data_IF_803226837632
#
_entry.id   IF_803226837632
#
_cell.length_a   1.000
_cell.length_b   1.000
_cell.length_c   1.000
_cell.angle_alpha   90.00
_cell.angle_beta   90.00
_cell.angle_gamma   90.00
#
_symmetry.space_group_name_H-M   'P 1'
#
loop_
_entity.id
_entity.type
_entity.pdbx_description
1 polymer ?
#
# COMPACT_ATOMS: atom_id res chain seq x y z
N UNK A 1 11.42 14.14 -15.76
CA UNK A 1 10.51 15.08 -15.58
C UNK A 1 10.34 15.55 -17.12
N UNK A 2 8.97 15.66 -17.24
CA UNK A 2 8.28 16.23 -18.68
C UNK A 2 8.10 17.55 -17.84
N UNK A 3 8.92 18.83 -18.52
CA UNK A 3 8.88 19.95 -18.42
C UNK A 3 7.70 20.79 -18.82
N UNK A 4 7.19 20.66 -19.84
CA UNK A 4 5.75 20.96 -20.83
C UNK A 4 4.80 20.78 -20.72
N UNK A 5 4.75 19.10 -19.85
CA UNK A 5 3.26 18.54 -18.95
C UNK A 5 3.55 19.25 -17.64
N UNK A 6 4.15 19.28 -17.05
CA UNK A 6 4.38 20.13 -15.82
C UNK A 6 3.85 21.19 -16.13
N UNK A 7 4.39 22.13 -16.78
CA UNK A 7 3.91 23.76 -16.94
C UNK A 7 2.75 23.55 -17.01
N UNK A 8 1.98 22.93 -18.20
CA UNK A 8 0.57 22.77 -18.91
C UNK A 8 -0.99 22.13 -17.76
N UNK A 9 -0.22 21.17 -16.49
CA UNK A 9 -0.72 20.63 -15.71
C UNK A 9 -1.23 21.78 -14.32
N UNK A 10 0.52 22.90 -14.12
CA UNK A 10 0.06 23.81 -13.43
C UNK A 10 -0.96 24.73 -13.78
N UNK A 11 -0.69 24.75 -14.86
CA UNK A 11 -1.61 26.11 -15.86
C UNK A 11 -2.97 25.52 -15.34
N UNK A 12 -3.01 24.59 -16.24
CA UNK A 12 -5.05 24.27 -16.02
C UNK A 12 -5.48 24.32 -13.98
N UNK A 13 -4.70 23.96 -13.35
CA UNK A 13 -5.21 23.52 -11.65
C UNK A 13 -5.07 25.07 -10.98
N UNK A 14 -4.39 25.85 -11.54
CA UNK A 14 -4.09 27.41 -11.28
C UNK A 14 -5.78 27.94 -11.12
N UNK A 15 -6.37 27.51 -12.94
CA UNK A 15 -7.07 28.38 -13.99
C UNK A 15 -8.45 28.03 -12.90
N UNK A 16 -8.29 26.51 -12.59
CA UNK A 16 -9.63 25.85 -11.47
C UNK A 16 -10.28 26.76 -10.54
N UNK A 17 -8.86 27.07 -9.96
CA UNK A 17 -9.21 27.37 -8.13
C UNK A 17 -10.04 29.38 -8.25
N UNK A 18 -11.23 29.60 -7.94
CA UNK A 18 -11.32 30.63 -7.79
C UNK A 18 -10.67 31.68 -6.43
N UNK A 19 -10.08 32.82 -7.00
CA UNK A 19 -9.24 33.36 -5.15
C UNK A 19 -10.33 33.51 -4.66
N UNK A 20 -11.55 33.04 -4.45
CA UNK A 20 -11.88 33.20 -3.17
C UNK A 20 -11.94 32.25 -2.26
N UNK A 21 -11.90 31.16 -2.71
CA UNK A 21 -12.02 29.67 -2.16
C UNK A 21 -10.09 29.46 -1.32
N UNK A 22 -9.38 30.76 -1.97
CA UNK A 22 -7.96 30.50 -0.90
C UNK A 22 -7.67 32.08 -0.55
N UNK A 23 -8.82 32.53 -0.12
CA UNK A 23 -8.88 33.94 0.45
C UNK A 23 -8.26 35.28 0.03
N UNK A 24 -8.52 34.98 -1.61
CA UNK A 24 -8.25 36.38 -2.12
C UNK A 24 -9.41 37.28 -2.26
N UNK A 25 -9.54 38.76 -2.67
CA UNK A 25 -10.39 39.57 -2.89
C UNK A 25 -10.81 39.43 -4.36
N UNK A 26 -12.33 39.18 -4.60
CA UNK A 26 -12.47 39.84 -6.06
C UNK A 26 -12.35 41.26 -6.21
N UNK A 27 -11.29 41.73 -7.29
CA UNK A 27 -10.93 43.10 -7.56
C UNK A 27 -12.48 43.40 -8.84
N UNK A 28 -12.55 44.56 -9.35
CA UNK A 28 -13.40 44.44 -10.54
C UNK A 28 -13.12 44.58 -11.69
N UNK A 29 -11.68 44.86 -12.39
CA UNK A 29 -11.08 44.64 -13.66
C UNK A 29 -9.85 43.06 -13.33
N UNK A 30 -10.54 41.85 -13.23
CA UNK A 30 -10.18 41.01 -13.42
C UNK A 30 -10.28 40.14 -15.17
N UNK A 31 -9.07 40.08 -15.74
CA UNK A 31 -8.93 39.48 -17.16
C UNK A 31 -8.72 37.81 -17.13
N UNK A 32 -8.39 37.33 -15.96
CA UNK A 32 -8.30 35.63 -15.59
C UNK A 32 -9.03 35.47 -14.82
N UNK A 33 -9.91 34.37 -15.16
CA UNK A 33 -10.87 33.40 -14.56
C UNK A 33 -10.31 33.13 -12.59
N UNK A 34 -9.34 32.12 -13.22
CA UNK A 34 -8.94 31.76 -11.65
C UNK A 34 -7.94 32.41 -10.92
N UNK A 35 -6.70 31.64 -10.29
CA UNK A 35 -5.61 32.56 -9.63
C UNK A 35 -4.70 32.96 -10.06
N UNK A 36 -4.15 34.23 -10.09
CA UNK A 36 -2.50 34.67 -10.74
C UNK A 36 -1.76 33.60 -10.38
N UNK A 37 -0.77 34.48 -11.06
CA UNK A 37 0.73 33.54 -10.87
C UNK A 37 1.11 34.19 -9.50
N UNK A 38 0.79 35.65 -9.53
CA UNK A 38 1.57 35.71 -8.43
C UNK A 38 0.98 35.51 -7.18
N UNK A 39 -0.38 35.66 -7.13
CA UNK A 39 -0.84 35.00 -6.02
C UNK A 39 -0.95 33.56 -5.55
N UNK A 40 -0.67 32.99 -6.33
CA UNK A 40 -0.26 31.30 -6.36
C UNK A 40 1.22 31.59 -5.95
N UNK A 41 2.40 32.13 -5.79
CA UNK A 41 3.55 32.30 -5.37
C UNK A 41 3.37 32.64 -4.23
N UNK A 42 2.62 33.66 -4.12
CA UNK A 42 2.32 33.99 -2.80
C UNK A 42 1.73 32.68 -1.45
N UNK A 43 0.96 31.86 -1.99
CA UNK A 43 0.46 31.02 -1.43
C UNK A 43 1.08 29.68 -1.02
N UNK A 44 2.27 30.00 -2.50
CA UNK A 44 3.12 28.49 -2.24
C UNK A 44 4.36 28.60 -1.44
N UNK A 45 5.08 30.37 -0.98
CA UNK A 45 5.97 30.91 -0.32
C UNK A 45 7.12 30.46 -1.62
N UNK A 46 6.60 30.98 -2.36
CA UNK A 46 7.46 31.02 -3.66
C UNK A 46 8.18 32.29 -4.64
N UNK A 47 9.04 32.44 -5.61
CA UNK A 47 9.39 33.77 -5.89
C UNK A 47 8.25 33.56 -7.32
N UNK A 48 7.74 34.57 -7.52
CA UNK A 48 6.89 34.72 -8.73
C UNK A 48 7.59 34.24 -10.28
N UNK A 49 8.73 34.72 -10.51
CA UNK A 49 9.56 34.73 -11.48
C UNK A 49 9.94 32.90 -11.58
N UNK A 50 10.28 32.43 -10.38
CA UNK A 50 10.51 30.89 -10.55
C UNK A 50 8.92 30.20 -10.71
N UNK A 51 7.90 30.89 -10.39
CA UNK A 51 6.76 30.01 -11.13
C UNK A 51 6.78 29.96 -11.75
N UNK A 52 6.91 31.62 -12.65
CA UNK A 52 6.19 31.94 -14.17
C UNK A 52 7.22 30.43 -15.04
N UNK A 53 8.77 30.79 -14.53
CA UNK A 53 9.45 29.87 -15.40
C UNK A 53 9.06 28.26 -15.38
N UNK A 54 8.62 27.91 -14.17
CA UNK A 54 7.85 26.54 -14.19
C UNK A 54 6.96 26.38 -14.81
N UNK A 55 5.80 27.11 -15.05
CA UNK A 55 4.40 27.08 -16.07
C UNK A 55 5.07 27.09 -17.46
N UNK A 56 6.37 27.63 -17.52
CA UNK A 56 6.63 28.00 -19.00
C UNK A 56 7.78 26.41 -19.50
N UNK A 57 7.58 25.67 -18.60
CA UNK A 57 8.56 24.39 -18.27
C UNK A 57 10.14 24.69 -18.32
N UNK A 58 10.44 26.22 -18.21
CA UNK A 58 12.09 26.85 -18.07
C UNK A 58 12.70 26.90 -16.64
N UNK A 59 11.93 26.35 -15.68
CA UNK A 59 12.81 26.10 -14.72
C UNK A 59 13.66 24.84 -14.63
N UNK A 60 14.61 24.89 -13.38
CA UNK A 60 14.99 23.67 -13.01
C UNK A 60 14.12 22.83 -12.38
N UNK A 61 14.85 21.35 -12.06
CA UNK A 61 13.43 20.27 -11.32
C UNK A 61 13.54 20.97 -9.85
N UNK A 62 11.94 20.95 -9.64
CA UNK A 62 11.72 21.65 -8.13
C UNK A 62 12.16 20.31 -7.11
N UNK A 63 12.47 20.84 -6.25
CA UNK A 63 12.69 20.07 -4.66
C UNK A 63 11.11 19.20 -4.12
N UNK A 64 11.09 18.33 -3.65
CA UNK A 64 9.80 17.69 -3.04
C UNK A 64 9.35 18.73 -2.32
N UNK A 65 9.85 19.45 -1.34
CA UNK A 65 9.21 20.51 -0.13
C UNK A 65 8.61 22.09 -1.40
N UNK A 66 8.99 22.07 -2.18
CA UNK A 66 8.52 23.10 -3.39
C UNK A 66 7.39 22.19 -3.67
N UNK A 67 7.43 21.28 -4.07
CA UNK A 67 6.36 20.49 -4.78
C UNK A 67 4.56 20.47 -3.94
N UNK A 68 5.23 19.80 -2.94
CA UNK A 68 4.43 20.17 -1.56
C UNK A 68 4.00 21.10 -1.23
N UNK A 69 4.38 22.53 -0.88
CA UNK A 69 3.91 23.94 -1.14
C UNK A 69 2.41 24.30 -2.25
N UNK A 70 3.37 23.75 -3.68
CA UNK A 70 2.08 24.33 -4.93
C UNK A 70 1.07 23.73 -4.92
N UNK A 71 1.52 21.80 -4.01
CA UNK A 71 0.16 20.56 -4.24
C UNK A 71 -0.97 21.63 -3.36
N UNK A 72 -0.11 22.25 -2.11
CA UNK A 72 -1.11 22.36 -1.05
C UNK A 72 -2.34 23.91 -1.28
N UNK A 73 -1.12 24.81 -2.33
CA UNK A 73 -1.45 26.34 -2.91
C UNK A 73 -2.84 25.97 -3.77
N UNK A 74 -2.61 24.89 -4.63
CA UNK A 74 -3.47 24.28 -5.81
C UNK A 74 -4.59 23.25 -5.02
N UNK A 75 -4.46 23.28 -3.42
CA UNK A 75 -5.44 22.36 -3.42
C UNK A 75 -5.56 20.83 -3.71
N UNK A 76 -4.55 20.60 -4.75
CA UNK A 76 -4.81 19.27 -5.26
C UNK A 76 -5.12 18.19 -4.35
N UNK A 77 -5.89 17.18 -5.12
CA UNK A 77 -6.39 15.91 -4.15
C UNK A 77 -4.79 15.33 -4.23
N UNK A 78 -4.83 14.24 -3.52
CA UNK A 78 -3.96 12.80 -3.85
C UNK A 78 -3.27 12.14 -5.21
N UNK A 79 -4.65 11.84 -5.26
CA UNK A 79 -4.09 11.56 -6.75
C UNK A 79 -3.47 13.10 -7.84
N UNK A 80 -4.03 14.12 -7.81
CA UNK A 80 -3.53 15.18 -8.46
C UNK A 80 -1.54 15.49 -7.57
N UNK A 81 -1.67 15.44 -6.72
CA UNK A 81 -0.70 15.63 -6.19
C UNK A 81 0.59 14.27 -6.62
N UNK A 82 0.28 13.07 -6.39
CA UNK A 82 0.88 12.24 -6.73
C UNK A 82 1.64 12.40 -8.37
N UNK A 83 0.49 12.90 -9.17
CA UNK A 83 0.55 13.16 -10.41
C UNK A 83 1.68 14.50 -10.72
N UNK A 84 1.61 15.47 -10.24
CA UNK A 84 2.65 16.88 -9.70
C UNK A 84 3.71 15.82 -9.64
N UNK A 85 4.07 15.30 -8.91
CA UNK A 85 5.45 14.44 -8.66
C UNK A 85 5.99 13.86 -9.70
N UNK A 86 5.40 12.98 -10.54
CA UNK A 86 5.40 11.86 -11.68
C UNK A 86 6.33 13.19 -12.62
N UNK A 87 5.56 14.06 -13.19
CA UNK A 87 5.55 15.16 -13.79
C UNK A 87 6.92 15.81 -13.53
N UNK A 88 7.30 16.37 -12.63
CA UNK A 88 8.28 16.77 -11.53
C UNK A 88 9.37 16.10 -11.94
N UNK A 89 9.49 14.54 -11.92
CA UNK A 89 10.33 13.46 -12.02
C UNK A 89 10.73 13.21 -10.49
N UNK A 90 10.15 13.62 -9.26
CA UNK A 90 10.58 14.13 -8.54
C UNK A 90 9.83 12.78 -7.17
N UNK A 91 8.39 12.11 -7.90
CA UNK A 91 7.90 11.23 -7.28
C UNK A 91 8.73 10.19 -7.03
N UNK A 92 8.98 9.68 -5.20
CA UNK A 92 9.91 8.33 -5.10
C UNK A 92 9.87 7.77 -5.70
N UNK A 93 11.15 7.26 -6.67
CA UNK A 93 11.60 6.53 -7.55
C UNK A 93 10.41 5.27 -7.65
N UNK A 94 9.78 5.58 -8.58
CA UNK A 94 8.72 4.09 -8.85
C UNK A 94 9.84 3.28 -9.45
N UNK A 95 10.07 2.30 -8.84
CA UNK A 95 11.21 1.91 -9.33
C UNK A 95 10.06 0.42 -10.46
N UNK A 96 10.84 0.82 -11.60
CA UNK A 96 9.62 -0.01 -12.18
C UNK A 96 8.96 -1.75 -11.84
N UNK A 97 10.07 -1.84 -10.97
CA UNK A 97 9.73 -3.66 -10.56
C UNK A 97 9.54 -2.95 -8.76
N UNK A 98 8.38 -3.47 -8.23
CA UNK A 98 8.28 -3.66 -6.78
C UNK A 98 9.63 -4.23 -6.07
N UNK A 99 9.48 -3.53 -4.62
CA UNK A 99 10.85 -4.09 -3.85
C UNK A 99 10.19 -5.15 -2.97
N UNK A 100 11.27 -5.60 -2.92
CA UNK A 100 10.80 -7.54 -2.10
C UNK A 100 11.85 -7.77 -0.63
N UNK A 101 13.11 -6.14 -0.77
CA UNK A 101 14.20 -6.08 0.21
C UNK A 101 13.31 -5.24 1.47
N UNK A 102 13.08 -6.15 2.85
CA UNK A 102 12.59 -5.91 3.86
C UNK A 102 13.36 -5.04 4.62
N UNK A 103 13.27 -3.75 5.26
CA UNK A 103 14.31 -2.91 6.53
C UNK A 103 14.55 -3.37 7.21
N UNK A 104 15.72 -3.81 7.72
CA UNK A 104 16.20 -4.46 8.57
C UNK A 104 16.06 -3.69 10.27
N UNK A 105 15.18 -2.78 10.05
CA UNK A 105 14.12 -2.02 11.44
C UNK A 105 13.38 -2.61 11.33
N UNK A 106 12.74 -3.34 10.25
CA UNK A 106 11.31 -3.48 10.31
C UNK A 106 11.60 -5.59 10.48
N UNK A 107 12.70 -5.77 10.24
CA UNK A 107 12.86 -7.25 10.93
C UNK A 107 13.03 -7.02 12.63
N UNK A 108 13.81 -6.10 13.16
CA UNK A 108 14.32 -6.18 14.25
C UNK A 108 12.90 -5.60 15.38
N UNK A 109 12.01 -5.05 14.42
CA UNK A 109 11.00 -4.57 15.07
C UNK A 109 9.62 -6.13 15.79
N UNK A 110 10.09 -6.94 14.06
CA UNK A 110 9.16 -8.20 14.07
C UNK A 110 9.89 -9.11 15.66
N UNK A 111 10.98 -9.03 15.61
CA UNK A 111 11.52 -10.06 16.63
C UNK A 111 11.37 -9.52 18.26
N UNK A 112 10.97 -8.07 18.06
CA UNK A 112 10.52 -7.73 19.65
C UNK A 112 9.13 -7.74 19.82
N UNK A 113 8.44 -8.46 19.02
CA UNK A 113 7.04 -8.32 19.68
C UNK A 113 6.36 -9.93 19.28
N UNK A 114 7.34 -10.62 20.74
CA UNK A 114 6.70 -11.97 21.04
C UNK A 114 5.64 -12.69 20.97
N UNK A 115 4.41 -11.73 21.79
CA UNK A 115 3.09 -11.93 21.73
C UNK A 115 2.31 -11.86 20.96
N UNK A 116 3.00 -11.37 19.37
CA UNK A 116 1.93 -10.72 18.45
C UNK A 116 2.41 -11.24 17.26
N UNK A 117 1.89 -11.88 16.29
CA UNK A 117 1.95 -12.07 15.17
C UNK A 117 2.24 -11.20 14.87
N UNK A 118 3.29 -11.30 13.46
CA UNK A 118 3.75 -10.41 12.44
C UNK A 118 4.61 -10.98 11.00
N UNK A 119 3.31 -10.13 10.21
CA UNK A 119 4.22 -10.67 8.90
C UNK A 119 4.02 -9.21 8.01
N UNK A 120 5.54 -9.39 7.21
CA UNK A 120 5.62 -8.44 5.95
C UNK A 120 5.02 -8.74 4.85
N UNK A 121 4.20 -8.11 3.84
CA UNK A 121 3.94 -8.28 2.67
C UNK A 121 4.37 -7.47 1.80
N UNK A 122 4.61 -7.82 0.38
CA UNK A 122 4.69 -6.76 -0.51
C UNK A 122 4.08 -6.13 -1.21
N UNK A 123 3.69 -5.48 -2.30
CA UNK A 123 2.40 -5.16 -2.59
C UNK A 123 1.73 -5.84 -3.89
N UNK A 124 2.19 -7.20 -3.84
CA UNK A 124 1.15 -8.29 -4.41
C UNK A 124 1.55 -9.42 -3.74
N UNK A 125 1.33 -8.95 -2.04
CA UNK A 125 0.88 -10.36 -1.09
C UNK A 125 2.25 -11.23 -1.27
N UNK A 126 2.56 -10.93 -1.64
CA UNK A 126 4.63 -11.81 -1.24
C UNK A 126 4.47 -12.06 0.39
N UNK A 127 4.62 -12.80 0.40
CA UNK A 127 4.98 -13.07 2.59
C UNK A 127 6.69 -12.26 2.48
N UNK A 128 7.05 -11.69 2.33
CA UNK A 128 8.72 -11.26 2.55
C UNK A 128 9.33 -11.55 4.08
N UNK A 129 8.61 -11.37 5.15
CA UNK A 129 9.35 -11.56 6.41
C UNK A 129 8.37 -12.11 7.63
N UNK A 130 8.68 -12.85 8.67
CA UNK A 130 7.55 -13.42 9.45
C UNK A 130 8.47 -13.66 10.69
N UNK A 131 7.76 -13.27 12.45
CA UNK A 131 8.30 -13.82 13.50
C UNK A 131 7.66 -15.46 13.70
N UNK A 132 8.13 -15.82 14.59
CA UNK A 132 7.83 -17.45 15.14
C UNK A 132 6.52 -17.36 15.34
N UNK A 133 5.64 -16.94 16.05
CA UNK A 133 4.63 -16.72 16.16
C UNK A 133 3.63 -16.48 15.15
N UNK A 134 3.63 -16.02 14.05
CA UNK A 134 2.83 -15.65 12.88
C UNK A 134 3.27 -17.22 11.98
N UNK A 135 4.80 -17.52 11.98
CA UNK A 135 4.82 -19.09 11.86
C UNK A 135 4.13 -20.32 12.25
N UNK A 136 4.12 -20.47 13.78
CA UNK A 136 2.75 -20.96 14.04
C UNK A 136 1.87 -20.52 14.13
N UNK A 137 1.10 -19.83 14.15
CA UNK A 137 -0.09 -19.28 14.29
C UNK A 137 -0.75 -19.70 12.42
N UNK A 138 -0.02 -19.55 11.40
CA UNK A 138 -0.08 -20.01 10.26
C UNK A 138 0.21 -20.71 9.47
N UNK A 139 1.60 -21.13 8.93
CA UNK A 139 2.42 -21.61 8.96
C UNK A 139 4.08 -21.44 8.70
N UNK A 140 4.83 -22.61 8.71
CA UNK A 140 6.23 -21.80 8.54
C UNK A 140 6.81 -21.66 6.82
N UNK A 141 6.48 -20.47 6.35
CA UNK A 141 7.13 -20.13 4.98
C UNK A 141 8.31 -20.15 4.74
N UNK A 142 9.50 -20.83 5.76
CA UNK A 142 10.82 -21.05 5.48
C UNK A 142 11.13 -22.53 4.18
N UNK A 143 10.08 -23.44 4.61
CA UNK A 143 10.30 -24.09 3.21
C UNK A 143 9.48 -24.00 2.07
N UNK A 144 8.53 -22.26 1.57
CA UNK A 144 8.07 -22.47 0.54
C UNK A 144 8.95 -21.42 -0.45
N UNK A 145 8.60 -21.54 -1.47
CA UNK A 145 8.94 -20.58 -2.93
C UNK A 145 8.29 -19.40 -2.35
N UNK A 146 8.99 -18.03 -3.20
CA UNK A 146 8.08 -17.21 -3.63
C UNK A 146 6.74 -16.89 -3.79
N UNK A 147 6.36 -17.86 -4.70
CA UNK A 147 5.01 -18.20 -5.18
C UNK A 147 3.84 -18.54 -4.43
N UNK A 148 4.51 -19.51 -3.84
CA UNK A 148 3.80 -20.93 -2.52
C UNK A 148 3.72 -19.97 -1.43
N UNK A 149 4.23 -19.04 -1.24
CA UNK A 149 4.70 -17.27 -0.12
C UNK A 149 3.31 -16.35 -0.29
N UNK A 150 2.61 -16.61 -2.10
CA UNK A 150 2.02 -15.25 -2.54
C UNK A 150 0.45 -15.48 -1.18
N UNK A 151 0.20 -14.86 -0.89
CA UNK A 151 -1.53 -14.86 0.05
C UNK A 151 -2.23 -14.51 -1.48
N UNK A 152 -2.07 -13.72 -2.13
CA UNK A 152 -3.06 -13.47 -3.38
C UNK A 152 -3.75 -15.10 -3.88
N UNK A 153 -2.52 -15.46 -4.61
CA UNK A 153 -2.24 -17.22 -5.24
C UNK A 153 -3.55 -17.72 -4.51
N UNK A 154 -2.92 -17.74 -2.70
CA UNK A 154 -3.67 -19.15 -2.13
C UNK A 154 -4.96 -18.79 -1.94
N UNK A 155 -5.14 -17.20 -1.97
CA UNK A 155 -6.84 -17.23 -1.77
C UNK A 155 -7.74 -17.39 -3.07
N UNK A 156 -7.02 -17.32 -4.56
CA UNK A 156 -7.59 -17.34 -5.36
C UNK A 156 -7.95 -18.49 -5.85
N UNK A 157 -6.32 -19.36 -5.83
CA UNK A 157 -5.99 -20.69 -6.92
C UNK A 157 -5.65 -21.86 -5.50
N UNK A 158 -5.98 -21.72 -4.54
CA UNK A 158 -5.15 -22.65 -3.46
C UNK A 158 -3.57 -22.60 -3.05
N UNK A 159 -3.58 -23.18 -2.23
CA UNK A 159 -2.24 -23.90 -1.62
C UNK A 159 -1.58 -25.14 -2.34
N UNK A 160 -0.88 -25.03 -3.25
CA UNK A 160 0.11 -26.22 -4.32
C UNK A 160 -0.13 -27.21 -3.20
N UNK A 161 0.66 -27.07 -2.03
CA UNK A 161 1.18 -28.28 -1.11
C UNK A 161 0.16 -28.51 0.02
N UNK A 162 -0.58 -27.68 0.70
CA UNK A 162 -1.61 -28.47 1.67
C UNK A 162 -2.98 -28.38 1.11
N UNK A 163 -3.78 -28.57 0.65
CA UNK A 163 -5.19 -28.42 0.62
C UNK A 163 -5.93 -27.79 1.45
N UNK A 164 -6.25 -27.46 1.84
CA UNK A 164 -7.05 -26.54 3.00
C UNK A 164 -7.52 -24.83 2.74
N UNK A 165 -8.57 -24.11 2.93
CA UNK A 165 -8.64 -22.69 2.85
C UNK A 165 -7.48 -22.04 3.39
N UNK A 166 -7.09 -21.08 3.36
CA UNK A 166 -6.18 -19.66 3.89
C UNK A 166 -5.93 -19.46 5.36
N UNK A 167 -5.88 -20.60 6.14
CA UNK A 167 -5.96 -20.69 7.53
C UNK A 167 -7.19 -20.64 8.13
N UNK A 168 -8.29 -20.99 7.62
CA UNK A 168 -9.90 -20.90 7.53
C UNK A 168 -10.53 -19.61 7.84
N UNK A 169 -9.59 -18.25 7.55
CA UNK A 169 -9.94 -17.30 7.80
C UNK A 169 -11.63 -16.99 7.04
N UNK A 170 -12.49 -16.45 8.30
CA UNK A 170 -13.52 -16.23 8.39
C UNK A 170 -14.20 -15.23 7.25
N UNK A 171 -12.78 -14.27 7.33
CA UNK A 171 -12.80 -13.07 6.38
C UNK A 171 -12.53 -13.65 4.95
N UNK A 172 -12.51 -14.27 4.30
CA UNK A 172 -12.12 -15.29 3.16
C UNK A 172 -12.65 -14.05 2.16
N UNK A 173 -13.59 -13.72 2.03
CA UNK A 173 -14.80 -12.95 1.07
C UNK A 173 -14.30 -11.41 1.21
N UNK A 174 -13.86 -10.61 2.08
CA UNK A 174 -13.10 -9.51 2.65
C UNK A 174 -11.87 -9.52 1.58
N UNK A 175 -11.42 -10.41 2.44
CA UNK A 175 -9.86 -10.87 1.70
C UNK A 175 -9.42 -10.92 0.58
N UNK A 176 -10.11 -11.69 -0.28
CA UNK A 176 -10.64 -11.46 -1.84
C UNK A 176 -10.62 -10.03 -2.03
N UNK A 177 -11.88 -9.79 -2.09
CA UNK A 177 -11.74 -7.84 -2.06
C UNK A 177 -10.69 -7.49 -2.44
N UNK A 178 -9.99 -7.25 -1.12
CA UNK A 178 -8.95 -6.22 -0.16
C UNK A 178 -7.74 -6.72 -1.53
N UNK A 179 -7.39 -8.07 -1.64
CA UNK A 179 -6.77 -8.65 -2.65
C UNK A 179 -6.71 -7.81 -4.68
N UNK A 180 -8.48 -7.92 -5.09
CA UNK A 180 -8.48 -7.56 -5.70
C UNK A 180 -8.04 -6.13 -5.97
N UNK A 181 -9.04 -5.24 -5.25
CA UNK A 181 -8.41 -3.97 -5.03
C UNK A 181 -7.10 -3.20 -5.15
N UNK A 182 -6.14 -4.09 -4.25
CA UNK A 182 -5.07 -3.89 -3.86
C UNK A 182 -4.12 -4.37 -5.28
N UNK A 183 -4.11 -5.26 -6.12
CA UNK A 183 -3.55 -5.48 -6.91
C UNK A 183 -3.71 -4.57 -8.39
N UNK A 184 -5.00 -4.38 -8.04
CA UNK A 184 -5.63 -2.93 -9.14
C UNK A 184 -4.39 -1.81 -9.20
N UNK A 185 -4.22 -1.87 -8.05
CA UNK A 185 -3.22 -0.45 -7.67
C UNK A 185 -1.87 -0.98 -7.80
N UNK A 186 -1.53 -2.13 -7.63
CA UNK A 186 -0.28 -2.38 -7.93
C UNK A 186 0.00 -2.32 -9.28
N UNK A 187 -0.98 -3.44 -10.22
CA UNK A 187 -0.72 -2.84 -11.59
C UNK A 187 -0.32 -1.47 -12.50
N UNK A 188 -1.36 -0.93 -11.61
CA UNK A 188 -1.25 1.02 -12.11
C UNK A 188 0.00 1.65 -11.99
N UNK A 189 0.83 1.13 -10.69
CA UNK A 189 1.54 1.74 -10.11
C UNK A 189 3.19 1.13 -10.84
N UNK A 190 3.27 -0.20 -11.10
CA UNK A 190 4.31 -1.33 -11.93
C UNK A 190 4.04 -1.89 -12.97
N UNK A 191 3.82 -1.08 -14.11
CA UNK A 191 2.98 -1.59 -15.65
C UNK A 191 4.08 -2.58 -15.98
N UNK A 192 5.30 -2.14 -15.86
CA UNK A 192 6.57 -2.78 -16.25
C UNK A 192 7.24 -4.17 -15.28
N UNK A 193 6.11 -4.08 -14.49
CA UNK A 193 6.92 -5.25 -13.64
C UNK A 193 6.09 -6.29 -14.16
N UNK A 194 6.60 -7.19 -14.59
CA UNK A 194 6.50 -9.09 -15.14
C UNK A 194 6.42 -10.04 -13.69
N UNK A 195 6.38 -9.66 -12.39
CA UNK A 195 5.64 -10.29 -11.36
C UNK A 195 4.25 -9.89 -11.18
N UNK A 196 4.41 -8.68 -10.90
CA UNK A 196 2.76 -8.16 -10.56
C UNK A 196 1.60 -8.75 -12.30
N UNK A 197 2.23 -8.34 -12.83
CA UNK A 197 1.50 -8.72 -14.72
C UNK A 197 1.42 -10.07 -14.65
N UNK A 198 2.20 -10.91 -14.49
CA UNK A 198 2.14 -12.93 -14.58
C UNK A 198 1.11 -12.78 -13.26
N UNK A 199 1.67 -12.45 -11.97
CA UNK A 199 0.53 -12.93 -11.05
C UNK A 199 -1.16 -12.60 -11.28
N UNK A 200 -1.27 -11.44 -12.02
CA UNK A 200 -2.84 -10.70 -12.65
C UNK A 200 -3.30 -12.06 -13.69
N UNK A 201 -2.52 -11.95 -14.11
CA UNK A 201 -2.89 -12.93 -15.51
C UNK A 201 -3.19 -14.77 -15.00
N UNK A 202 -2.15 -14.80 -14.42
CA UNK A 202 -2.29 -15.67 -13.21
C UNK A 202 -3.59 -16.70 -13.03
N UNK A 203 -4.01 -15.40 -11.85
CA UNK A 203 -5.49 -15.61 -11.82
C UNK A 203 -6.53 -15.01 -12.06
N UNK A 204 -6.32 -14.39 -13.25
CA UNK A 204 -7.39 -14.32 -14.30
C UNK A 204 -7.67 -15.40 -14.98
N UNK A 205 -6.24 -16.15 -15.47
CA UNK A 205 -6.85 -17.50 -15.77
C UNK A 205 -7.24 -18.80 -15.08
N UNK A 206 -6.78 -18.86 -13.43
CA UNK A 206 -6.79 -19.77 -12.77
C UNK A 206 -8.09 -20.16 -11.79
N UNK A 207 -9.20 -18.67 -11.66
CA UNK A 207 -10.05 -18.09 -10.59
C UNK A 207 -11.20 -17.29 -11.21
N UNK A 208 -12.22 -17.97 -11.91
CA UNK A 208 -13.61 -17.43 -12.28
C UNK A 208 -14.29 -16.32 -11.34
N UNK A 209 -13.75 -16.49 -9.71
CA UNK A 209 -13.81 -15.70 -8.52
C UNK A 209 -13.28 -14.45 -8.80
N UNK A 210 -11.76 -14.40 -9.21
CA UNK A 210 -11.19 -13.09 -9.20
C UNK A 210 -11.89 -12.46 -10.54
N UNK A 211 -12.30 -12.77 -11.80
CA UNK A 211 -12.35 -12.35 -12.95
C UNK A 211 -14.17 -11.60 -12.41
N UNK A 212 -14.94 -12.56 -11.25
CA UNK A 212 -15.65 -11.75 -11.00
C UNK A 212 -15.79 -10.27 -9.94
N UNK A 213 -15.02 -10.80 -9.15
CA UNK A 213 -14.31 -9.99 -8.63
C UNK A 213 -13.56 -8.42 -8.88
N UNK A 214 -12.78 -8.76 -10.40
CA UNK A 214 -11.89 -7.82 -10.89
C UNK A 214 -13.03 -7.32 -11.63
N UNK A 215 -14.06 -7.33 -12.94
CA UNK A 215 -14.48 -7.07 -13.54
C UNK A 215 -15.80 -5.90 -12.58
N UNK A 216 -16.07 -6.13 -11.12
CA UNK A 216 -16.88 -4.88 -10.50
C UNK A 216 -16.08 -3.74 -10.14
N UNK A 217 -15.09 -3.56 -10.71
CA UNK A 217 -14.38 -2.41 -10.25
C UNK A 217 -14.61 -1.60 -8.88
N UNK A 218 -14.99 -2.67 -7.53
CA UNK A 218 -15.28 -1.83 -6.38
C UNK A 218 -13.78 -1.46 -5.99
N UNK A 219 -13.86 -0.26 -5.69
CA UNK A 219 -13.28 0.16 -4.90
C UNK A 219 -13.30 0.63 -3.12
N UNK A 220 -12.97 -0.40 -2.88
CA UNK A 220 -12.11 -0.02 -1.25
C UNK A 220 -12.93 -0.72 -0.40
N UNK A 221 -12.35 -1.94 -0.05
CA UNK A 221 -12.73 -2.87 0.90
C UNK A 221 -12.84 -2.42 2.43
N UNK A 222 -14.29 -2.41 3.46
CA UNK A 222 -13.64 -2.14 4.99
C UNK A 222 -12.71 -2.71 5.04
N UNK A 223 -11.81 -2.02 6.20
CA UNK A 223 -10.95 -2.91 7.03
C UNK A 223 -11.36 -4.18 7.89
N UNK A 224 -10.02 -5.04 7.58
CA UNK A 224 -10.28 -6.64 7.99
C UNK A 224 -9.80 -6.00 9.40
N UNK A 225 -11.17 -5.98 10.48
CA UNK A 225 -10.69 -5.37 11.97
C UNK A 225 -9.88 -6.57 12.04
N UNK A 226 -10.81 -8.07 12.34
CA UNK A 226 -10.44 -8.99 13.05
C UNK A 226 -10.00 -9.99 11.89
N UNK A 227 -9.72 -11.34 12.14
CA UNK A 227 -9.53 -12.24 11.69
C UNK A 227 -9.50 -14.04 12.60
N UNK A 228 -10.20 -14.66 12.14
CA UNK A 228 -10.47 -16.00 12.84
C UNK A 228 -9.70 -17.15 12.16
N UNK A 229 -8.64 -17.58 12.57
CA UNK A 229 -7.43 -18.58 12.34
C UNK A 229 -8.10 -19.97 12.96
N UNK A 230 -8.03 -21.21 11.66
CA UNK A 230 -8.33 -22.57 12.26
C UNK A 230 -7.31 -23.18 12.78
N UNK A 231 -6.68 -23.55 13.54
CA UNK A 231 -4.67 -23.89 13.78
C UNK A 231 -5.56 -25.92 14.37
N UNK A 232 -4.41 -26.75 13.30
CA UNK A 232 -4.69 -27.98 13.84
C UNK A 232 -4.52 -28.09 15.28
N UNK A 233 -3.92 -27.77 16.14
CA UNK A 233 -3.86 -27.96 16.96
C UNK A 233 -4.36 -27.68 18.18
N UNK A 234 -4.71 -26.13 17.94
CA UNK A 234 -5.70 -25.13 18.85
C UNK A 234 -7.18 -24.89 18.71
N UNK A 235 -7.73 -24.96 17.13
CA UNK A 235 -8.79 -24.67 16.99
C UNK A 235 -8.76 -23.46 16.54
N UNK A 236 -10.40 -22.90 16.54
CA UNK A 236 -10.16 -21.72 16.42
C UNK A 236 -9.65 -20.33 16.99
N UNK A 237 -8.85 -19.21 16.13
CA UNK A 237 -8.27 -18.69 17.11
C UNK A 237 -8.92 -16.87 16.70
N UNK A 238 -9.55 -16.25 17.08
CA UNK A 238 -9.91 -15.21 16.65
C UNK A 238 -9.15 -13.58 16.91
N UNK A 239 -8.24 -13.19 16.12
CA UNK A 239 -7.63 -12.12 16.21
C UNK A 239 -7.25 -10.99 15.49
N UNK A 240 -7.26 -9.76 16.18
CA UNK A 240 -7.34 -8.55 15.79
C UNK A 240 -6.43 -8.46 14.88
N UNK A 241 -6.43 -7.53 13.77
CA UNK A 241 -5.58 -7.48 12.33
C UNK A 241 -5.11 -6.04 12.53
N UNK A 242 -4.12 -5.80 12.04
CA UNK A 242 -3.76 -4.13 11.82
C UNK A 242 -2.74 -4.40 11.11
N UNK A 243 -2.86 -2.92 9.98
CA UNK A 243 -2.28 -3.19 8.87
C UNK A 243 -1.63 -1.65 8.82
N UNK A 244 -0.39 -2.09 8.68
CA UNK A 244 0.63 -0.84 8.62
C UNK A 244 1.35 -0.61 7.25
N UNK A 245 1.11 0.44 6.45
CA UNK A 245 1.93 0.74 5.39
C UNK A 245 3.42 1.31 5.37
N UNK A 246 4.05 0.62 4.95
CA UNK A 246 5.81 1.02 4.66
C UNK A 246 5.58 1.19 3.32
N UNK A 247 5.53 2.89 3.75
CA UNK A 247 4.90 3.74 2.05
C UNK A 247 6.53 4.04 1.07
N UNK A 248 7.48 3.09 1.78
CA UNK A 248 8.80 3.76 1.11
C UNK A 248 9.34 2.63 0.06
N UNK A 249 8.86 1.28 0.82
CA UNK A 249 8.90 -0.11 -0.24
C UNK A 249 7.70 -0.62 -0.80
N UNK A 250 6.68 0.36 -0.38
CA UNK A 250 5.15 -0.49 -1.11
C UNK A 250 5.13 -1.79 -0.57
N UNK A 251 5.31 -1.42 0.84
CA UNK A 251 5.27 -3.40 1.54
C UNK A 251 4.00 -2.80 2.90
N UNK A 252 3.08 -4.31 3.43
CA UNK A 252 2.67 -3.85 4.48
C UNK A 252 3.60 -4.52 5.96
N UNK A 253 3.37 -4.14 6.94
CA UNK A 253 3.07 -5.28 8.11
C UNK A 253 2.16 -5.11 8.65
N UNK A 254 1.42 -6.79 8.82
CA UNK A 254 -0.01 -6.89 9.07
C UNK A 254 0.70 -7.68 10.63
N UNK A 255 -0.16 -7.51 11.95
CA UNK A 255 0.07 -7.39 13.12
C UNK A 255 -1.46 -8.35 13.51
N UNK A 256 -1.12 -9.20 14.16
CA UNK A 256 -2.18 -10.48 14.54
C UNK A 256 -1.64 -10.59 16.04
N UNK A 257 -3.02 -9.92 16.75
CA UNK A 257 -2.93 -9.54 18.30
C UNK A 257 -4.38 -9.99 18.88
N UNK A 258 -4.20 -10.15 20.46
CA UNK A 258 -5.63 -10.65 20.65
C UNK A 258 -6.00 -9.83 22.34
N UNK A 259 -7.01 -9.39 22.39
CA UNK A 259 -6.89 -8.52 23.34
C UNK A 259 -6.67 -9.30 24.62
N UNK A 260 -5.76 -8.52 25.80
CA UNK A 260 -5.29 -9.22 26.92
C UNK A 260 -6.29 -10.10 27.95
N UNK A 261 -6.14 -11.13 28.22
CA UNK A 261 -6.62 -11.91 29.13
C UNK A 261 -8.32 -12.33 28.55
N UNK A 262 -8.06 -12.43 26.55
CA UNK A 262 -9.19 -13.04 26.18
C UNK A 262 -8.60 -14.71 26.00
N UNK A 263 -9.47 -15.78 25.94
CA UNK A 263 -9.50 -16.81 25.47
C UNK A 263 -8.38 -16.90 24.33
N UNK A 264 -8.59 -16.44 23.15
CA UNK A 264 -7.16 -15.51 22.00
C UNK A 264 -6.15 -15.51 22.29
N UNK A 265 -5.87 -14.89 23.61
CA UNK A 265 -4.52 -14.21 23.99
C UNK A 265 -4.11 -15.54 24.75
N UNK A 266 -4.72 -16.22 25.12
CA UNK A 266 -4.02 -17.68 25.54
C UNK A 266 -3.45 -18.82 25.11
N UNK A 267 -4.33 -18.66 23.87
CA UNK A 267 -3.94 -19.21 22.69
C UNK A 267 -2.99 -19.22 21.75
N UNK A 268 -2.56 -17.80 21.39
CA UNK A 268 -1.24 -17.39 21.19
C UNK A 268 -0.24 -17.52 21.91
N UNK A 269 -0.61 -17.40 23.49
CA UNK A 269 0.49 -18.09 24.29
C UNK A 269 0.67 -19.44 24.45
N UNK A 270 0.01 -20.09 23.83
CA UNK A 270 0.39 -21.51 23.73
C UNK A 270 0.88 -21.59 22.65
N UNK A 271 0.54 -21.43 21.48
CA UNK A 271 1.55 -21.36 20.74
C UNK A 271 2.67 -20.72 20.47
N UNK A 272 3.28 -19.82 20.96
CA UNK A 272 4.19 -18.86 21.42
C UNK A 272 5.24 -19.94 21.53
N UNK A 273 4.56 -20.83 22.99
CA UNK A 273 5.59 -21.73 23.73
C UNK A 273 6.00 -23.32 22.48
N UNK A 274 4.73 -23.77 22.08
CA UNK A 274 4.45 -24.40 21.34
C UNK A 274 5.25 -24.21 20.19
N UNK A 275 5.85 -23.28 19.71
CA UNK A 275 7.01 -23.06 18.23
C UNK A 275 8.44 -22.65 18.78
N UNK A 276 8.71 -22.24 20.05
CA UNK A 276 10.19 -22.10 20.75
C UNK A 276 10.36 -23.99 21.15
N UNK A 277 9.40 -24.82 21.43
CA UNK A 277 9.36 -26.15 21.50
C UNK A 277 9.92 -27.09 19.95
N UNK A 278 9.67 -26.70 19.32
CA UNK A 278 9.67 -27.35 17.56
C UNK A 278 11.30 -26.81 17.14
N UNK A 279 11.91 -25.27 17.90
CA UNK A 279 12.82 -24.92 17.13
C UNK A 279 14.04 -25.17 17.98
N UNK A 280 13.67 -26.17 19.07
CA UNK A 280 14.80 -26.64 20.32
C UNK A 280 15.15 -28.38 19.87
N UNK A 281 14.10 -28.87 18.82
CA UNK A 281 13.97 -30.10 18.25
C UNK A 281 14.68 -30.53 16.45
N UNK A 282 15.02 -29.41 16.26
CA UNK A 282 15.37 -29.41 14.69
C UNK A 282 17.24 -29.77 14.77
N UNK A 283 17.42 -30.66 14.33
CA UNK A 283 19.10 -31.15 13.97
C UNK A 283 19.60 -30.29 13.03
#
# INVERSE_FOLDING_TARGET
MDKHELGAFLRSRRERLRPQDVGFPTGPRRRTPGLRREELAVLAHISTEYYIRLEQGRAPRPSGDVLAAIASALRLTDAESDHLHVLAGTAPNRTRLHRRDVRPSILALLERLPHTAGIVTSAVFEVLAWNSLAATLMEDFTPLGPKDRNLARRVFLGASSTGGPLYGASDAAGFRLNVVTQLRVALARYPEDPVVNGLVDELHDGSADFVRLWERHDIQPPPTLTKTFRHPAVGEVTVDCDTLILADHDQCLVLYSASPGSPSAETLALLHVLGTEAGQYAP
#
